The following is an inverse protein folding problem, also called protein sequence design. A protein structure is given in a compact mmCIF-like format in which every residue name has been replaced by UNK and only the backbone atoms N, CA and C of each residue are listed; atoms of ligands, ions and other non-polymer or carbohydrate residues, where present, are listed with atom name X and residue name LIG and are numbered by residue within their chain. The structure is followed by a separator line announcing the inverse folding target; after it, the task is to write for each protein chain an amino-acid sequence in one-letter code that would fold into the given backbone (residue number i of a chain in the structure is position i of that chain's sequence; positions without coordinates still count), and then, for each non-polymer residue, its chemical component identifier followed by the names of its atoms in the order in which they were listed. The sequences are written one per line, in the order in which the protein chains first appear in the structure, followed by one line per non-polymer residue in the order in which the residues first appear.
data_IF_449557316647
#
_entry.id   IF_449557316647
#
_cell.length_a   1.000
_cell.length_b   1.000
_cell.length_c   1.000
_cell.angle_alpha   90.00
_cell.angle_beta   90.00
_cell.angle_gamma   90.00
#
_symmetry.space_group_name_H-M   'P 1'
#
loop_
_entity.id
_entity.type
_entity.pdbx_description
1 polymer ?
#
# COMPACT_ATOMS: atom_id res chain seq x y z
N UNK A 1 14.06 -2.89 -29.37
CA UNK A 1 13.71 -2.60 -28.04
C UNK A 1 13.02 -2.07 -27.27
N UNK A 2 12.26 -2.89 -26.46
CA UNK A 2 11.01 -2.79 -25.94
C UNK A 2 11.29 -1.68 -24.54
N UNK A 3 10.45 -0.61 -25.29
CA UNK A 3 10.88 0.47 -24.20
C UNK A 3 10.82 0.54 -22.21
N UNK A 4 11.58 0.50 -21.51
CA UNK A 4 11.56 0.25 -20.72
C UNK A 4 10.47 1.03 -19.74
N UNK A 5 9.37 -0.01 -19.25
CA UNK A 5 8.39 0.01 -18.42
C UNK A 5 8.51 1.09 -17.41
N UNK A 6 8.14 2.48 -17.79
CA UNK A 6 8.66 4.12 -17.05
C UNK A 6 7.77 3.95 -15.59
N UNK A 7 6.83 2.65 -15.48
CA UNK A 7 5.67 3.04 -14.53
C UNK A 7 5.73 2.43 -13.05
N UNK A 8 6.91 1.81 -12.86
CA UNK A 8 7.50 2.43 -11.03
C UNK A 8 8.78 2.14 -10.93
N UNK A 9 9.19 3.81 -11.59
CA UNK A 9 9.90 4.84 -11.14
C UNK A 9 9.81 5.86 -10.05
N UNK A 10 10.75 6.20 -9.07
CA UNK A 10 10.22 6.96 -8.16
C UNK A 10 9.99 8.72 -8.26
N UNK A 11 10.31 9.03 -9.75
CA UNK A 11 9.81 9.65 -10.81
C UNK A 11 8.46 9.77 -11.10
N UNK A 12 7.84 8.69 -11.61
CA UNK A 12 6.48 8.19 -11.97
C UNK A 12 5.65 8.71 -10.89
N UNK A 13 6.04 7.72 -9.43
CA UNK A 13 5.34 8.29 -8.56
C UNK A 13 5.56 9.51 -7.82
N UNK A 14 6.43 10.21 -8.07
CA UNK A 14 6.63 11.75 -7.46
C UNK A 14 5.47 12.69 -8.61
N UNK A 15 5.32 12.63 -9.63
CA UNK A 15 4.28 13.00 -10.65
C UNK A 15 3.03 12.84 -10.10
N UNK A 16 2.68 11.74 -9.96
CA UNK A 16 1.04 10.91 -9.76
C UNK A 16 0.69 11.92 -8.37
N UNK A 17 1.97 11.92 -7.00
CA UNK A 17 1.50 12.03 -5.76
C UNK A 17 1.35 13.79 -6.29
N UNK A 18 2.36 14.30 -7.21
CA UNK A 18 2.06 16.15 -7.42
C UNK A 18 0.69 16.24 -8.03
N UNK A 19 0.28 15.26 -8.86
CA UNK A 19 -1.36 15.17 -9.59
C UNK A 19 -2.23 14.96 -8.72
N UNK A 20 -2.15 13.92 -7.79
CA UNK A 20 -3.06 13.79 -7.28
C UNK A 20 -3.28 14.60 -5.77
N UNK A 21 -2.20 15.38 -5.47
CA UNK A 21 -1.94 15.91 -3.97
C UNK A 21 -2.53 15.36 -2.41
N UNK A 22 -2.22 13.94 -2.60
CA UNK A 22 -2.99 13.31 -1.75
C UNK A 22 -2.37 14.00 -0.29
N UNK A 23 -3.59 13.46 0.90
CA UNK A 23 -2.90 13.84 2.24
C UNK A 23 -2.25 12.38 2.93
N UNK A 24 -3.17 11.11 2.23
CA UNK A 24 -2.30 10.19 2.61
C UNK A 24 -2.05 8.86 1.81
N UNK A 25 -0.80 8.65 1.87
CA UNK A 25 -0.20 7.60 0.72
C UNK A 25 -0.04 5.95 1.62
N UNK A 26 -0.47 5.15 0.65
CA UNK A 26 -0.80 3.55 1.40
C UNK A 26 0.58 2.68 0.62
N UNK A 27 1.69 2.06 1.29
CA UNK A 27 2.09 1.05 0.45
C UNK A 27 2.80 0.07 1.36
N UNK A 28 3.22 -0.90 0.84
CA UNK A 28 3.85 -1.82 1.45
C UNK A 28 5.14 -1.64 2.27
N UNK A 29 5.36 -2.35 3.07
CA UNK A 29 6.31 -2.59 3.88
C UNK A 29 7.82 -3.20 3.37
N UNK A 30 8.80 -2.11 2.78
CA UNK A 30 10.08 -2.09 2.05
C UNK A 30 11.06 -2.83 2.48
N UNK A 31 11.20 -3.58 4.07
CA UNK A 31 12.13 -4.18 4.75
C UNK A 31 11.95 -6.04 4.43
N UNK A 32 12.61 -6.37 3.94
CA UNK A 32 12.60 -8.18 4.27
C UNK A 32 11.98 -9.12 5.67
N UNK A 33 11.63 -9.30 5.94
CA UNK A 33 10.89 -10.49 6.75
C UNK A 33 11.77 -11.71 7.21
N UNK A 34 12.81 -11.70 7.41
CA UNK A 34 13.33 -13.21 7.95
C UNK A 34 12.89 -14.24 8.65
N UNK A 35 12.01 -13.35 9.63
CA UNK A 35 11.13 -14.41 10.92
C UNK A 35 10.50 -15.37 9.84
N UNK A 36 9.97 -15.44 8.99
CA UNK A 36 9.14 -16.37 7.60
C UNK A 36 7.54 -16.72 8.84
N UNK A 37 7.63 -15.97 9.90
CA UNK A 37 6.28 -16.05 10.47
C UNK A 37 5.18 -15.27 9.62
N UNK A 38 5.50 -13.96 9.23
CA UNK A 38 4.50 -12.62 8.06
C UNK A 38 4.24 -13.28 7.01
N UNK A 39 3.73 -14.63 6.32
CA UNK A 39 3.40 -15.46 5.03
C UNK A 39 4.51 -15.65 3.92
N UNK A 40 5.83 -15.48 4.37
CA UNK A 40 7.07 -15.89 3.54
C UNK A 40 8.43 -14.86 3.96
N UNK A 41 9.19 -15.23 2.80
CA UNK A 41 10.61 -14.19 2.64
C UNK A 41 9.82 -13.04 2.11
N UNK A 42 8.70 -12.17 1.75
CA UNK A 42 8.10 -11.13 1.25
C UNK A 42 8.39 -11.29 -0.35
N UNK A 43 7.66 -10.76 -1.55
CA UNK A 43 8.09 -10.87 -2.95
C UNK A 43 8.69 -9.67 -3.08
N UNK A 44 9.85 -9.82 -3.94
CA UNK A 44 10.90 -8.57 -4.13
C UNK A 44 10.17 -7.17 -4.51
N UNK A 45 9.12 -7.35 -5.22
CA UNK A 45 7.94 -6.38 -6.19
C UNK A 45 7.67 -5.82 -4.99
N UNK A 46 6.68 -6.17 -3.99
CA UNK A 46 6.06 -5.53 -2.80
C UNK A 46 7.45 -4.17 -1.85
N UNK A 47 8.68 -5.04 -1.41
CA UNK A 47 9.82 -4.22 -1.22
C UNK A 47 10.29 -3.17 -1.90
N UNK A 48 10.58 -3.60 -3.53
CA UNK A 48 10.34 -2.41 -4.47
C UNK A 48 9.51 -1.41 -4.78
N UNK A 49 8.06 -2.02 -4.48
CA UNK A 49 7.53 -0.96 -4.71
C UNK A 49 7.13 0.19 -3.34
N UNK A 50 7.34 -0.94 -2.05
CA UNK A 50 7.33 0.37 -0.63
C UNK A 50 8.33 1.29 -0.75
N UNK A 51 9.70 0.78 -1.25
CA UNK A 51 10.69 1.58 -1.00
C UNK A 51 10.94 3.46 -1.75
N UNK A 52 10.31 2.47 -3.47
CA UNK A 52 10.03 3.26 -4.33
C UNK A 52 8.64 4.89 -3.95
N UNK A 53 7.65 4.04 -3.08
CA UNK A 53 6.65 4.74 -2.80
C UNK A 53 6.98 5.83 -1.67
N UNK A 54 8.06 5.02 -0.85
CA UNK A 54 9.07 6.48 0.24
C UNK A 54 10.22 7.57 -0.55
N UNK A 55 10.84 6.75 -1.29
CA UNK A 55 11.61 7.84 -1.35
C UNK A 55 10.99 8.84 -2.56
N UNK A 56 9.69 8.56 -3.20
CA UNK A 56 8.57 9.12 -4.08
C UNK A 56 8.04 10.40 -2.89
N UNK A 57 7.67 9.90 -1.76
CA UNK A 57 6.72 10.72 -0.74
C UNK A 57 7.94 11.70 -0.25
N UNK A 58 9.45 11.43 -0.05
CA UNK A 58 9.96 11.80 0.94
C UNK A 58 11.78 12.03 0.27
N UNK A 59 12.11 12.33 -0.53
CA UNK A 59 12.19 13.94 -0.80
C UNK A 59 11.24 13.90 -1.68
N UNK A 60 11.13 13.43 -2.57
CA UNK A 60 10.72 13.58 -4.45
C UNK A 60 9.39 14.66 -4.79
N UNK A 61 8.44 13.86 -3.89
CA UNK A 61 7.27 14.80 -4.45
C UNK A 61 7.14 16.17 -4.37
N UNK A 62 7.77 16.55 -2.81
CA UNK A 62 7.81 17.91 -2.02
C UNK A 62 8.89 18.71 -2.55
N UNK A 63 10.04 18.13 -3.04
CA UNK A 63 11.19 19.50 -3.30
C UNK A 63 11.05 19.51 -5.22
N UNK A 64 10.66 21.27 -5.03
CA UNK A 64 10.63 21.25 -6.50
C UNK A 64 12.57 21.24 -7.21
N UNK A 65 13.55 20.68 -6.43
CA UNK A 65 14.55 20.67 -6.95
C UNK A 65 14.53 18.99 -7.47
N UNK A 66 13.87 17.98 -6.69
CA UNK A 66 13.92 16.87 -7.38
C UNK A 66 12.97 16.67 -8.39
N UNK A 67 13.64 16.33 -9.36
CA UNK A 67 12.57 16.14 -10.54
C UNK A 67 11.99 17.26 -11.39
N UNK A 68 13.24 18.35 -11.61
CA UNK A 68 12.70 20.14 -12.04
C UNK A 68 11.73 20.04 -13.64
N UNK A 69 11.93 19.11 -14.18
CA UNK A 69 11.22 18.50 -15.29
C UNK A 69 9.47 18.84 -14.95
N UNK A 70 9.12 18.05 -13.74
CA UNK A 70 7.95 17.56 -13.79
C UNK A 70 7.22 19.29 -13.36
N UNK A 71 7.77 20.21 -12.55
CA UNK A 71 7.27 21.46 -12.62
C UNK A 71 7.00 22.07 -13.68
N UNK A 72 7.82 22.07 -14.74
CA UNK A 72 8.22 22.10 -16.21
C UNK A 72 6.56 21.79 -16.67
N UNK A 73 6.08 20.55 -16.23
CA UNK A 73 5.24 19.97 -16.71
C UNK A 73 3.72 20.43 -15.87
N UNK A 74 4.19 21.76 -15.15
CA UNK A 74 2.61 21.84 -14.38
C UNK A 74 2.29 20.97 -13.35
N UNK A 75 3.10 20.31 -12.65
CA UNK A 75 3.37 19.61 -11.41
C UNK A 75 3.90 20.26 -10.29
N UNK A 76 3.41 20.79 -9.89
CA UNK A 76 3.44 21.61 -8.30
C UNK A 76 3.67 20.82 -7.45
N UNK A 77 4.83 20.94 -6.50
CA UNK A 77 4.98 20.33 -5.26
C UNK A 77 3.74 19.78 -3.99
N UNK A 78 4.27 18.45 -3.62
CA UNK A 78 3.25 18.07 -2.63
C UNK A 78 3.44 17.52 -1.65
N UNK A 79 3.26 18.18 -0.69
CA UNK A 79 3.90 17.49 0.89
C UNK A 79 2.22 16.39 1.51
N UNK A 80 3.02 15.18 0.98
CA UNK A 80 1.77 14.45 1.88
C UNK A 80 2.15 14.40 3.30
N UNK A 81 0.48 14.07 3.94
CA UNK A 81 0.57 14.33 5.65
C UNK A 81 0.64 12.92 5.80
N UNK A 82 0.66 12.21 5.56
CA UNK A 82 0.64 10.49 6.15
C UNK A 82 1.30 9.94 4.88
N UNK A 83 2.11 8.66 5.89
CA UNK A 83 2.30 7.57 5.26
C UNK A 83 2.02 6.52 5.80
N UNK A 84 1.02 5.18 5.16
CA UNK A 84 0.42 4.32 6.39
C UNK A 84 0.81 2.81 5.63
N UNK A 85 1.87 2.06 6.00
CA UNK A 85 2.76 1.40 5.63
C UNK A 85 2.06 0.07 6.12
N UNK A 86 1.86 -0.81 4.84
CA UNK A 86 1.28 -1.80 4.91
C UNK A 86 2.39 -2.93 5.30
N UNK A 87 1.77 -3.82 6.33
CA UNK A 87 2.74 -5.11 6.51
C UNK A 87 3.55 -5.11 7.47
N UNK A 88 3.67 -3.94 8.13
CA UNK A 88 4.51 -3.68 9.22
C UNK A 88 4.81 -4.36 10.36
N UNK A 89 6.30 -4.95 10.68
CA UNK A 89 6.50 -6.02 12.14
C UNK A 89 5.13 -5.47 13.04
N UNK A 90 5.47 -4.11 13.42
CA UNK A 90 4.84 -3.19 14.40
C UNK A 90 4.13 -1.97 13.79
N UNK A 91 2.81 -2.80 13.61
CA UNK A 91 1.93 -1.82 13.10
C UNK A 91 1.40 -1.08 14.88
N UNK A 92 0.85 0.46 14.12
CA UNK A 92 0.51 1.63 15.58
C UNK A 92 -0.92 2.41 15.33
N UNK A 93 -1.38 1.63 13.66
CA UNK A 93 -3.00 2.11 13.59
C UNK A 93 -4.06 0.90 13.35
N UNK A 94 -4.57 1.05 13.79
CA UNK A 94 -6.25 -0.26 13.10
C UNK A 94 -7.23 0.24 12.81
N UNK A 95 -7.56 0.13 11.06
CA UNK A 95 -8.99 0.40 10.78
C UNK A 95 -10.09 -0.50 10.69
N UNK A 96 -10.98 -0.15 11.36
CA UNK A 96 -12.26 -1.40 11.51
C UNK A 96 -12.87 -0.94 10.14
N UNK A 97 -13.07 -2.19 9.54
CA UNK A 97 -12.98 -2.63 8.06
C UNK A 97 -14.44 -3.86 8.27
N UNK A 98 -15.18 -3.78 9.37
CA UNK A 98 -16.01 -5.05 9.69
C UNK A 98 -17.73 -4.70 8.49
N UNK A 99 -17.69 -3.48 8.85
CA UNK A 99 -19.23 -3.12 7.47
C UNK A 99 -18.71 -3.72 6.13
N UNK A 100 -17.25 -3.50 5.92
CA UNK A 100 -16.75 -3.20 4.39
C UNK A 100 -16.15 -4.70 4.17
N UNK A 101 -16.41 -5.93 4.90
CA UNK A 101 -15.90 -7.26 3.95
C UNK A 101 -16.18 -7.66 2.94
N UNK A 102 -17.98 -7.55 3.13
CA UNK A 102 -18.20 -8.06 1.43
C UNK A 102 -17.99 -7.10 0.53
N UNK A 103 -17.31 -6.16 0.44
CA UNK A 103 -17.09 -4.96 -0.60
C UNK A 103 -15.53 -5.11 -0.90
N UNK A 104 -14.68 -5.59 0.05
CA UNK A 104 -13.65 -6.09 -0.16
C UNK A 104 -13.38 -7.31 -0.66
N UNK A 105 -13.43 -8.31 -0.32
CA UNK A 105 -14.21 -9.77 -1.04
C UNK A 105 -14.71 -10.03 -2.36
N UNK A 106 -15.65 -9.34 -2.78
CA UNK A 106 -16.27 -8.98 -4.46
C UNK A 106 -15.06 -8.14 -4.86
N UNK A 107 -14.40 -7.54 -4.52
CA UNK A 107 -13.29 -6.97 -5.10
C UNK A 107 -12.07 -7.76 -5.29
N UNK A 108 -11.69 -8.87 -4.17
CA UNK A 108 -10.89 -9.63 -4.32
C UNK A 108 -11.46 -10.58 -5.90
N UNK A 109 -12.29 -11.39 -6.01
CA UNK A 109 -13.22 -11.68 -6.59
C UNK A 109 -13.27 -11.53 -8.24
N UNK A 110 -13.30 -10.13 -8.02
CA UNK A 110 -12.91 -9.40 -9.91
C UNK A 110 -11.62 -9.43 -10.59
N UNK A 111 -10.82 -10.15 -9.76
CA UNK A 111 -9.53 -10.48 -10.03
C UNK A 111 -9.25 -11.77 -10.83
N UNK A 112 -10.19 -12.34 -11.65
CA UNK A 112 -10.75 -13.79 -11.79
C UNK A 112 -9.51 -14.62 -12.46
N UNK A 113 -8.44 -13.97 -13.04
CA UNK A 113 -7.42 -14.71 -13.54
C UNK A 113 -6.74 -15.38 -12.61
N UNK A 114 -6.52 -14.59 -10.95
CA UNK A 114 -5.94 -15.18 -9.84
C UNK A 114 -6.89 -15.94 -8.79
N UNK A 115 -7.91 -15.58 -8.76
CA UNK A 115 -8.57 -16.39 -7.74
C UNK A 115 -10.09 -17.15 -8.59
N UNK A 116 -10.30 -17.52 -9.60
CA UNK A 116 -11.39 -18.73 -10.17
C UNK A 116 -10.64 -19.63 -9.84
N UNK A 117 -11.37 -20.88 -9.49
CA UNK A 117 -11.31 -22.56 -9.40
C UNK A 117 -10.54 -22.65 -8.22
N UNK A 118 -10.13 -21.58 -7.68
CA UNK A 118 -9.38 -21.60 -5.90
C UNK A 118 -9.94 -21.92 -5.33
N UNK A 119 -11.11 -21.33 -5.00
CA UNK A 119 -12.18 -21.43 -3.61
C UNK A 119 -13.42 -20.65 -4.02
N UNK A 120 -14.34 -20.84 -3.32
CA UNK A 120 -16.29 -20.54 -3.55
C UNK A 120 -15.62 -18.94 -3.23
N UNK A 121 -17.00 -18.27 -3.21
CA UNK A 121 -16.63 -17.04 -2.75
C UNK A 121 -16.71 -17.16 -1.41
N UNK A 122 -17.89 -17.69 -0.53
CA UNK A 122 -17.76 -17.95 0.65
C UNK A 122 -16.77 -18.43 1.24
N UNK A 123 -16.14 -19.34 0.89
CA UNK A 123 -14.37 -19.91 1.28
C UNK A 123 -13.77 -18.55 1.41
N UNK A 124 -13.52 -17.81 0.38
CA UNK A 124 -12.96 -16.18 0.19
C UNK A 124 -13.09 -15.27 1.83
N UNK A 125 -14.77 -15.37 1.17
CA UNK A 125 -15.08 -14.40 2.33
C UNK A 125 -14.53 -14.60 3.82
N UNK A 126 -14.28 -15.79 4.39
CA UNK A 126 -14.80 -16.76 5.29
C UNK A 126 -12.72 -16.35 5.59
N UNK A 127 -12.03 -16.89 4.42
CA UNK A 127 -10.22 -16.75 4.96
C UNK A 127 -10.28 -15.22 5.08
N UNK A 128 -10.76 -13.97 4.25
CA UNK A 128 -10.46 -12.25 4.53
C UNK A 128 -10.68 -11.98 5.61
N UNK A 129 -12.23 -12.62 6.65
CA UNK A 129 -12.52 -12.70 7.72
C UNK A 129 -11.84 -13.33 8.25
N UNK A 130 -11.21 -14.32 8.74
CA UNK A 130 -10.64 -14.67 9.77
C UNK A 130 -8.87 -14.24 9.69
N UNK A 131 -8.67 -13.78 8.50
CA UNK A 131 -7.04 -13.11 8.73
C UNK A 131 -7.38 -11.31 9.42
N UNK A 132 -8.33 -10.89 8.93
CA UNK A 132 -9.09 -9.49 9.50
C UNK A 132 -9.31 -9.13 10.68
N UNK A 133 -10.24 -10.68 11.02
CA UNK A 133 -10.33 -10.92 12.85
C UNK A 133 -9.04 -11.11 13.61
N UNK A 134 -8.29 -11.69 13.10
CA UNK A 134 -6.78 -11.74 13.83
C UNK A 134 -5.86 -10.50 13.60
N UNK A 135 -5.80 -9.80 12.64
CA UNK A 135 -5.51 -8.62 12.57
C UNK A 135 -6.22 -7.35 13.86
N UNK A 136 -7.89 -7.74 14.27
CA UNK A 136 -8.18 -7.46 15.27
C UNK A 136 -8.20 -7.37 16.91
N UNK A 137 -7.41 -8.62 16.95
CA UNK A 137 -7.30 -9.38 18.19
C UNK A 137 -6.61 -8.39 19.13
N UNK A 138 -7.26 -8.41 20.72
CA UNK A 138 -7.11 -7.08 21.26
C UNK A 138 -7.59 -5.92 21.13
N UNK A 139 -8.44 -5.62 19.98
CA UNK A 139 -9.14 -4.44 19.27
C UNK A 139 -10.61 -4.26 20.26
N UNK A 140 -11.17 -3.28 20.22
CA UNK A 140 -12.52 -3.21 20.05
C UNK A 140 -12.80 -3.02 18.58
N UNK A 141 -12.81 -3.92 17.84
CA UNK A 141 -13.41 -4.16 16.72
C UNK A 141 -13.40 -5.66 16.06
N UNK A 142 -14.47 -5.98 15.15
CA UNK A 142 -14.66 -7.35 15.03
C UNK A 142 -13.45 -8.01 13.36
N UNK A 143 -13.48 -6.54 12.49
CA UNK A 143 -12.42 -7.09 11.34
C UNK A 143 -11.51 -5.91 11.28
N UNK A 144 -10.56 -5.77 11.42
CA UNK A 144 -9.22 -4.81 10.99
C UNK A 144 -8.58 -4.54 9.85
N UNK A 145 -8.12 -3.51 9.23
CA UNK A 145 -6.32 -3.41 8.98
C UNK A 145 -5.72 -2.49 9.51
N UNK A 146 -4.63 -3.14 9.51
CA UNK A 146 -3.57 -2.72 10.38
C UNK A 146 -2.26 -1.88 9.50
N UNK A 147 -2.02 -0.98 10.27
CA UNK A 147 -0.63 0.33 9.58
C UNK A 147 -0.12 0.38 10.48
N UNK A 148 1.13 0.93 9.63
CA UNK A 148 2.51 1.56 10.51
C UNK A 148 2.38 3.20 9.64
N UNK A 149 2.57 4.01 10.57
CA UNK A 149 1.68 5.07 10.69
C UNK A 149 3.31 6.13 10.66
N UNK A 150 3.41 6.84 9.30
CA UNK A 150 4.49 8.05 9.07
C UNK A 150 4.00 9.87 9.07
N UNK A 151 4.15 10.34 10.13
CA UNK A 151 3.51 11.48 10.16
C UNK A 151 4.69 12.40 9.46
N UNK A 152 4.68 13.12 8.28
CA UNK A 152 5.58 13.40 7.70
C UNK A 152 5.85 15.46 7.38
N UNK A 153 4.43 16.06 8.63
CA UNK A 153 4.13 17.61 8.80
C UNK A 153 4.39 18.31 7.82
#
# INVERSE_FOLDING_TARGET
MLGNPQWISEKGIAREIRRAKPDVVICPYPMRALDGIRGGIGHPDHMAAGEATLSAVYPAARDHLTFPELLEEGYEPHKVSEVWVMGHPEPDIWIDVTDYMKISTNSLMAHSSQVSGRRTIEEWEQVMRDWRARTAEDKDMECAEAFRRITLG
#
